data_IF_581115544288
#
_entry.id   IF_581115544288
#
_cell.length_a   1.000
_cell.length_b   1.000
_cell.length_c   1.000
_cell.angle_alpha   90.00
_cell.angle_beta   90.00
_cell.angle_gamma   90.00
#
_symmetry.space_group_name_H-M   'P 1'
#
loop_
_entity.id
_entity.type
_entity.pdbx_description
1 polymer ?
#
# COMPACT_ATOMS: atom_id res chain seq x y z
N UNK A 1 31.70 28.90 24.27
CA UNK A 1 30.77 29.13 23.59
C UNK A 1 30.40 27.87 22.33
N UNK A 2 29.20 27.06 23.01
CA UNK A 2 29.20 26.37 22.03
C UNK A 2 27.92 24.83 22.16
N UNK A 3 27.41 25.46 23.39
CA UNK A 3 26.17 25.05 24.02
C UNK A 3 24.80 25.26 23.63
N UNK A 4 24.95 26.81 22.90
CA UNK A 4 23.63 27.53 22.28
C UNK A 4 23.38 26.27 20.96
N UNK A 5 24.49 26.62 20.30
CA UNK A 5 25.15 26.06 19.00
C UNK A 5 24.03 24.51 18.98
N UNK A 6 24.62 23.13 19.73
CA UNK A 6 24.15 22.53 19.87
C UNK A 6 23.22 21.68 20.17
N UNK A 7 22.31 22.47 21.28
CA UNK A 7 21.30 23.11 21.45
C UNK A 7 19.99 23.18 20.11
N UNK A 8 20.60 23.74 18.91
CA UNK A 8 19.53 24.19 17.72
C UNK A 8 19.85 23.12 17.03
N UNK A 9 20.82 22.07 16.80
CA UNK A 9 21.12 21.42 16.15
C UNK A 9 20.71 20.03 16.51
N UNK A 10 20.81 19.72 17.67
CA UNK A 10 19.57 18.82 18.22
C UNK A 10 18.44 18.81 18.37
N UNK A 11 17.66 19.98 18.29
CA UNK A 11 16.49 20.63 18.16
C UNK A 11 15.69 19.96 16.52
N UNK A 12 16.71 20.76 15.63
CA UNK A 12 16.16 20.72 14.30
C UNK A 12 16.02 19.14 13.82
N UNK A 13 17.41 18.87 14.26
CA UNK A 13 17.32 17.24 14.09
C UNK A 13 16.37 16.46 14.45
N UNK A 14 15.77 16.62 15.79
CA UNK A 14 14.74 15.64 16.06
C UNK A 14 13.38 16.17 15.20
N UNK A 15 13.22 17.47 15.08
CA UNK A 15 12.00 18.21 13.75
C UNK A 15 11.89 17.23 13.02
N UNK A 16 13.11 17.17 12.18
CA UNK A 16 13.42 16.75 10.48
C UNK A 16 12.85 14.96 11.04
N UNK A 17 13.40 14.58 11.76
CA UNK A 17 13.37 12.98 11.89
C UNK A 17 11.82 12.90 12.35
N UNK A 18 11.14 13.13 13.31
CA UNK A 18 9.85 13.67 13.80
C UNK A 18 8.87 13.88 12.18
N UNK A 19 9.16 14.67 11.74
CA UNK A 19 8.72 15.67 10.16
C UNK A 19 8.83 14.07 8.91
N UNK A 20 9.93 13.40 9.46
CA UNK A 20 10.13 11.85 8.50
C UNK A 20 9.33 11.28 9.10
N UNK A 21 9.32 10.73 9.99
CA UNK A 21 8.44 9.68 10.74
C UNK A 21 7.01 10.12 9.74
N UNK A 22 6.56 11.34 10.47
CA UNK A 22 5.18 11.89 9.89
C UNK A 22 5.11 11.18 8.64
N UNK A 23 5.47 11.44 7.79
CA UNK A 23 5.68 11.74 6.02
C UNK A 23 5.57 10.27 5.64
N UNK A 24 6.59 9.53 6.58
CA UNK A 24 6.06 7.84 6.34
C UNK A 24 4.62 7.59 6.53
N UNK A 25 4.44 7.77 7.60
CA UNK A 25 3.25 7.15 8.47
C UNK A 25 1.81 7.73 6.86
N UNK A 26 1.48 8.94 7.06
CA UNK A 26 0.94 10.08 5.57
C UNK A 26 0.91 9.17 4.51
N UNK A 27 2.56 8.83 4.01
CA UNK A 27 2.39 8.29 2.64
C UNK A 27 1.87 6.67 3.18
N UNK A 28 1.90 5.82 3.72
CA UNK A 28 1.68 4.50 3.81
C UNK A 28 -0.17 4.86 4.00
N UNK A 29 -0.76 5.62 5.18
CA UNK A 29 -1.72 5.89 5.09
C UNK A 29 -2.76 5.97 4.12
N UNK A 30 -2.14 6.95 3.12
CA UNK A 30 -2.94 7.48 1.88
C UNK A 30 -2.92 6.09 0.68
N UNK A 31 -1.53 5.07 0.65
CA UNK A 31 -1.88 4.19 0.21
C UNK A 31 -2.94 3.47 0.66
N UNK A 32 -3.27 3.09 1.82
CA UNK A 32 -4.37 1.87 2.27
C UNK A 32 -5.60 2.51 1.84
N UNK A 33 -5.75 4.19 1.88
CA UNK A 33 -7.09 4.75 1.54
C UNK A 33 -7.58 4.34 0.11
N UNK A 34 -6.47 4.74 -0.74
CA UNK A 34 -6.37 4.52 -2.26
C UNK A 34 -6.66 3.14 -2.81
N UNK A 35 -5.88 2.24 -2.18
CA UNK A 35 -5.96 0.97 -2.51
C UNK A 35 -7.34 0.31 -2.20
N UNK A 36 -8.14 0.99 -0.79
CA UNK A 36 -9.63 0.09 -0.29
C UNK A 36 -10.18 1.34 -1.60
N UNK A 37 -10.09 1.82 -2.31
CA UNK A 37 -11.24 2.84 -2.80
C UNK A 37 -10.97 2.52 -4.21
N UNK A 38 -9.83 1.77 -4.53
CA UNK A 38 -9.81 0.78 -6.10
C UNK A 38 -10.41 -0.18 -5.55
N UNK A 39 -10.25 -0.82 -4.37
CA UNK A 39 -10.85 -2.53 -4.32
C UNK A 39 -12.11 -2.55 -4.70
N UNK A 40 -12.79 -1.44 -3.59
CA UNK A 40 -14.30 -1.34 -3.32
C UNK A 40 -15.04 -0.90 -4.79
N UNK A 41 -14.36 0.42 -5.37
CA UNK A 41 -15.23 1.00 -6.47
C UNK A 41 -15.24 0.64 -7.61
N UNK A 42 -13.52 0.25 -7.85
CA UNK A 42 -12.93 0.00 -9.11
C UNK A 42 -13.22 -1.54 -9.59
N UNK A 43 -12.64 -2.49 -9.03
CA UNK A 43 -12.34 -3.59 -9.33
C UNK A 43 -13.22 -4.42 -8.54
N UNK A 44 -14.45 -4.12 -7.57
CA UNK A 44 -15.49 -4.38 -7.07
C UNK A 44 -15.37 -5.71 -6.37
N UNK A 45 -13.74 -5.98 -5.88
CA UNK A 45 -13.67 -7.29 -5.13
C UNK A 45 -14.78 -7.46 -4.16
N UNK A 46 -15.20 -8.86 -4.65
CA UNK A 46 -15.79 -9.53 -3.61
C UNK A 46 -15.40 -9.57 -2.32
N UNK A 47 -15.94 -8.80 -1.50
CA UNK A 47 -16.12 -9.52 -0.19
C UNK A 47 -16.06 -10.91 0.23
N UNK A 48 -14.95 -11.81 0.77
CA UNK A 48 -15.06 -12.85 0.95
C UNK A 48 -16.22 -13.67 0.46
N UNK A 49 -16.48 -14.19 -0.61
CA UNK A 49 -17.43 -15.26 -0.78
C UNK A 49 -17.25 -16.14 0.24
N UNK A 50 -17.79 -16.17 1.61
CA UNK A 50 -17.97 -17.05 2.45
C UNK A 50 -18.38 -18.71 2.01
N UNK A 51 -17.78 -19.24 1.19
CA UNK A 51 -18.46 -20.67 1.35
C UNK A 51 -18.39 -21.30 2.33
N UNK A 52 -19.30 -21.90 2.91
CA UNK A 52 -19.33 -22.38 4.07
C UNK A 52 -18.13 -23.88 3.83
N UNK A 53 -17.42 -23.90 5.06
CA UNK A 53 -16.21 -25.62 4.82
C UNK A 53 -17.91 -26.41 3.98
N UNK A 54 -17.02 -27.13 3.17
CA UNK A 54 -18.08 -28.50 3.47
C UNK A 54 -18.02 -29.32 4.29
N UNK A 55 -18.78 -29.21 5.40
CA UNK A 55 -18.52 -30.49 6.06
C UNK A 55 -18.91 -31.75 5.36
N UNK A 56 -17.61 -32.28 5.75
CA UNK A 56 -17.42 -34.01 4.97
C UNK A 56 -18.18 -34.76 5.47
N UNK A 57 -19.45 -34.73 5.10
CA UNK A 57 -20.29 -36.02 5.24
C UNK A 57 -19.93 -37.43 4.37
N UNK A 58 -19.28 -38.73 5.26
CA UNK A 58 -18.35 -39.70 4.44
C UNK A 58 -18.92 -39.92 3.34
N UNK A 59 -18.13 -40.25 2.37
CA UNK A 59 -18.33 -40.28 1.10
C UNK A 59 -19.43 -39.75 0.19
N UNK A 60 -19.79 -37.97 -0.04
CA UNK A 60 -19.39 -37.46 -0.76
C UNK A 60 -18.12 -36.82 -1.34
N UNK A 61 -18.06 -37.27 -2.82
CA UNK A 61 -16.71 -37.27 -4.00
C UNK A 61 -17.27 -35.54 -4.40
N UNK A 62 -15.99 -34.82 -3.47
CA UNK A 62 -16.00 -33.22 -4.06
C UNK A 62 -15.98 -32.91 -5.43
N UNK A 63 -16.77 -32.66 -5.52
CA UNK A 63 -17.22 -32.49 -7.09
C UNK A 63 -15.89 -31.49 -7.63
N UNK A 64 -15.04 -31.81 -8.35
CA UNK A 64 -13.66 -31.28 -8.67
C UNK A 64 -13.91 -30.02 -9.61
N UNK A 65 -15.15 -29.76 -10.25
CA UNK A 65 -15.56 -28.49 -10.89
C UNK A 65 -15.93 -27.40 -10.24
N UNK A 66 -16.38 -27.55 -9.05
CA UNK A 66 -16.67 -26.51 -8.07
C UNK A 66 -15.41 -25.87 -7.04
N UNK A 67 -14.59 -27.15 -7.02
CA UNK A 67 -13.53 -26.65 -6.37
C UNK A 67 -12.35 -26.04 -7.32
N UNK A 68 -12.62 -25.93 -8.79
CA UNK A 68 -11.50 -25.87 -9.85
C UNK A 68 -12.13 -24.45 -10.07
N UNK A 69 -13.41 -24.08 -9.99
CA UNK A 69 -13.62 -22.56 -10.15
C UNK A 69 -13.73 -21.80 -8.64
N UNK A 70 -13.51 -22.54 -7.78
CA UNK A 70 -13.14 -21.86 -6.22
C UNK A 70 -11.92 -21.60 -6.46
N UNK A 71 -11.02 -22.27 -6.68
CA UNK A 71 -9.36 -21.83 -7.14
C UNK A 71 -9.28 -20.63 -7.82
N UNK A 72 -10.24 -20.58 -8.80
CA UNK A 72 -9.74 -19.76 -9.90
C UNK A 72 -10.51 -18.60 -9.84
N UNK A 73 -11.90 -18.69 -8.80
CA UNK A 73 -12.21 -17.01 -8.49
C UNK A 73 -11.13 -16.65 -7.17
N UNK A 74 -10.75 -17.42 -6.72
CA UNK A 74 -10.02 -16.88 -5.45
C UNK A 74 -8.36 -16.35 -5.97
N UNK A 75 -8.01 -16.46 -7.30
CA UNK A 75 -6.77 -16.46 -8.02
C UNK A 75 -6.87 -15.04 -8.57
N UNK A 76 -8.44 -14.90 -8.79
CA UNK A 76 -8.85 -13.80 -9.83
C UNK A 76 -8.79 -12.59 -8.72
N UNK A 77 -9.54 -12.93 -7.70
CA UNK A 77 -9.45 -11.56 -6.32
C UNK A 77 -8.22 -11.60 -5.82
N UNK A 78 -7.19 -12.81 -5.73
CA UNK A 78 -5.67 -11.97 -5.24
C UNK A 78 -5.18 -11.41 -6.44
N UNK A 79 -5.38 -11.75 -7.89
CA UNK A 79 -5.03 -10.47 -8.68
C UNK A 79 -5.65 -9.00 -8.55
N UNK A 80 -6.94 -9.22 -8.37
CA UNK A 80 -7.20 -7.61 -8.15
C UNK A 80 -6.64 -6.67 -7.31
N UNK A 81 -6.56 -7.63 -5.99
CA UNK A 81 -6.13 -6.78 -4.77
C UNK A 81 -5.03 -6.87 -5.00
N UNK A 82 -4.00 -7.42 -5.68
CA UNK A 82 -2.51 -7.18 -5.94
C UNK A 82 -2.49 -5.78 -6.59
N UNK A 83 -3.25 -5.83 -7.58
CA UNK A 83 -3.25 -4.84 -8.48
C UNK A 83 -3.61 -3.21 -8.12
N UNK A 84 -4.94 -3.81 -7.45
CA UNK A 84 -5.59 -2.39 -6.58
C UNK A 84 -4.13 -1.98 -5.84
N UNK A 85 -3.10 -2.65 -5.02
CA UNK A 85 -2.43 -2.37 -3.87
C UNK A 85 -1.23 -1.31 -5.11
N UNK A 86 -0.79 -2.38 -5.62
CA UNK A 86 0.45 -1.51 -6.49
C UNK A 86 0.05 -0.45 -7.48
N UNK A 87 -1.30 -0.06 -7.94
CA UNK A 87 -1.40 1.00 -8.56
C UNK A 87 -1.87 2.25 -7.30
N UNK A 88 -2.27 2.47 -5.65
CA UNK A 88 -2.02 3.03 -4.78
C UNK A 88 -0.81 2.98 -4.76
N UNK A 89 0.10 2.49 -4.57
CA UNK A 89 1.60 2.51 -4.60
C UNK A 89 1.93 3.47 -5.62
N UNK A 90 1.62 3.39 -6.41
CA UNK A 90 2.21 4.28 -8.10
C UNK A 90 2.00 5.37 -7.92
N UNK A 91 0.74 5.19 -7.82
CA UNK A 91 -0.23 6.95 -7.81
C UNK A 91 0.15 8.30 -6.62
N UNK A 92 0.46 7.57 -5.64
CA UNK A 92 0.67 8.30 -4.60
C UNK A 92 2.66 8.69 -4.56
N UNK A 93 3.29 7.56 -4.77
CA UNK A 93 4.63 7.48 -4.84
C UNK A 93 5.22 8.01 -5.77
N UNK A 94 4.71 8.00 -7.04
CA UNK A 94 4.94 8.65 -8.65
C UNK A 94 5.15 10.55 -8.22
N UNK A 95 4.20 10.91 -7.66
CA UNK A 95 4.12 12.81 -7.36
C UNK A 95 5.46 12.89 -6.40
N UNK A 96 5.08 11.43 -5.17
CA UNK A 96 6.65 11.92 -3.77
C UNK A 96 8.04 12.11 -5.03
N UNK A 97 8.20 10.81 -5.44
CA UNK A 97 9.31 10.47 -6.11
C UNK A 97 9.46 11.86 -7.24
N UNK A 98 8.98 12.30 -8.10
CA UNK A 98 9.21 13.09 -9.19
C UNK A 98 9.48 14.64 -8.07
N UNK A 99 8.82 14.40 -7.64
CA UNK A 99 9.04 15.98 -6.80
C UNK A 99 10.46 15.81 -5.86
N UNK A 100 11.43 15.06 -5.37
CA UNK A 100 12.47 14.66 -5.23
C UNK A 100 13.80 14.76 -5.89
N UNK A 101 12.89 14.34 -7.08
CA UNK A 101 13.71 14.04 -7.95
C UNK A 101 14.04 15.52 -8.75
N UNK A 102 13.19 16.23 -9.37
CA UNK A 102 13.24 17.49 -9.90
C UNK A 102 14.30 18.74 -8.59
N UNK A 103 13.85 18.61 -7.55
CA UNK A 103 14.25 19.10 -6.31
C UNK A 103 16.15 19.23 -6.59
N UNK A 104 16.03 17.81 -6.22
CA UNK A 104 18.00 17.37 -6.48
C UNK A 104 18.40 17.73 -7.80
N UNK A 105 17.40 17.74 -9.15
CA UNK A 105 17.73 18.45 -10.33
C UNK A 105 18.26 19.84 -10.66
N UNK A 106 17.41 20.76 -9.97
CA UNK A 106 17.69 21.89 -9.80
C UNK A 106 19.21 22.38 -8.93
N UNK A 107 19.21 21.76 -7.87
CA UNK A 107 19.94 21.79 -6.64
C UNK A 107 21.36 21.63 -7.47
N UNK A 108 21.16 20.82 -8.43
CA UNK A 108 22.64 20.53 -8.86
C UNK A 108 22.56 21.32 -10.61
N UNK A 109 22.04 22.45 -10.43
CA UNK A 109 22.16 23.47 -11.73
C UNK A 109 22.44 24.46 -11.74
N UNK A 110 22.59 25.04 -9.89
CA UNK A 110 22.39 25.95 -9.64
C UNK A 110 24.17 26.07 -8.47
N UNK A 111 24.86 24.53 -8.50
CA UNK A 111 25.97 24.57 -8.04
C UNK A 111 26.84 23.94 -9.24
#
# INVERSE_FOLDING_TARGET
>A
MNSEKMKFSIRLLYLYLFAFVGLLITVIGSIQMLDLALKTYVFKVSEYTYYPEQVKIEGQVIDQAELDRRNKEEQENQRKRQISTSLAMIFVGSPLYLYHWQTIKKENREN
#
